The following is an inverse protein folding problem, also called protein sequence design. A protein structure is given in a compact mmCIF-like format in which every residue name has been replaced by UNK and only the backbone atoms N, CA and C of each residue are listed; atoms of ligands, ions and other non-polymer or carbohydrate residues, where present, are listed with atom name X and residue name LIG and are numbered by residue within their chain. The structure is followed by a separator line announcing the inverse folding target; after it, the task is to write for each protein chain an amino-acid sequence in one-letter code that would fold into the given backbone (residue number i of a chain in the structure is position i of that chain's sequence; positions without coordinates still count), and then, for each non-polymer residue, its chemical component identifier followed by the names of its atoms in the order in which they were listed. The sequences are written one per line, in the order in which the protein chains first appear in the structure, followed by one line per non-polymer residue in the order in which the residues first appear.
data_IF_394143023908
#
_entry.id   IF_394143023908
#
_cell.length_a   1.000
_cell.length_b   1.000
_cell.length_c   1.000
_cell.angle_alpha   90.00
_cell.angle_beta   90.00
_cell.angle_gamma   90.00
#
_symmetry.space_group_name_H-M   'P 1'
#
loop_
_entity.id
_entity.type
_entity.pdbx_description
1 polymer ?
#
# COMPACT_ATOMS: atom_id res chain seq x y z
N UNK A 1 -13.89 25.36 -4.26
CA UNK A 1 -13.40 24.43 -3.14
C UNK A 1 -13.50 23.33 -4.25
N UNK A 2 -11.70 23.05 -5.04
CA UNK A 2 -11.97 21.35 -5.47
C UNK A 2 -11.87 20.25 -4.28
N UNK A 3 -13.01 19.72 -4.21
CA UNK A 3 -13.16 18.35 -3.75
C UNK A 3 -12.07 17.73 -4.25
N UNK A 4 -10.49 17.44 -3.68
CA UNK A 4 -10.21 16.22 -3.84
C UNK A 4 -11.24 15.06 -4.13
N UNK A 5 -11.37 14.25 -5.00
CA UNK A 5 -12.33 12.53 -4.46
C UNK A 5 -11.35 12.28 -4.54
N UNK A 6 -11.51 11.64 -3.29
CA UNK A 6 -10.68 9.98 -3.01
C UNK A 6 -11.15 9.11 -4.73
N UNK A 7 -9.64 8.50 -4.85
CA UNK A 7 -9.40 7.58 -5.73
C UNK A 7 -10.59 6.32 -5.58
N UNK A 8 -11.59 5.95 -6.56
CA UNK A 8 -12.79 4.73 -6.02
C UNK A 8 -12.02 3.67 -6.70
N UNK A 9 -11.14 2.77 -5.87
CA UNK A 9 -10.47 1.57 -6.02
C UNK A 9 -11.75 0.67 -6.74
N UNK A 10 -12.69 0.24 -6.30
CA UNK A 10 -13.95 -0.27 -6.54
C UNK A 10 -13.87 -0.41 -7.86
N UNK A 11 -14.09 0.92 -8.78
CA UNK A 11 -14.91 1.32 -9.92
C UNK A 11 -13.19 0.81 -10.88
N UNK A 12 -12.25 1.24 -10.29
CA UNK A 12 -11.02 0.91 -10.98
C UNK A 12 -11.03 -0.82 -11.53
N UNK A 13 -10.81 -1.34 -9.95
CA UNK A 13 -11.06 -2.76 -10.80
C UNK A 13 -11.79 -3.25 -11.16
N UNK A 14 -13.48 -2.85 -11.00
CA UNK A 14 -14.06 -3.36 -12.31
C UNK A 14 -14.07 -3.19 -13.22
N UNK A 15 -13.72 -1.86 -13.85
CA UNK A 15 -13.61 -1.38 -15.27
C UNK A 15 -13.23 -1.52 -15.51
N UNK A 16 -11.59 -1.68 -15.16
CA UNK A 16 -10.55 -1.77 -15.75
C UNK A 16 -9.57 -3.27 -15.77
N UNK A 17 -9.86 -4.25 -16.53
CA UNK A 17 -8.98 -5.33 -16.16
C UNK A 17 -7.83 -5.25 -16.52
N UNK A 18 -6.77 -4.71 -17.21
CA UNK A 18 -5.66 -4.31 -17.31
C UNK A 18 -5.15 -3.71 -15.99
N UNK A 19 -5.80 -3.85 -14.72
CA UNK A 19 -5.73 -3.20 -13.55
C UNK A 19 -4.91 -4.39 -12.34
N UNK A 20 -6.35 -5.16 -12.77
CA UNK A 20 -5.72 -6.76 -11.97
C UNK A 20 -4.34 -7.76 -12.61
N UNK A 21 -4.15 -7.73 -14.23
CA UNK A 21 -2.99 -8.05 -14.72
C UNK A 21 -1.95 -7.64 -13.98
N UNK A 22 -1.85 -6.31 -14.04
CA UNK A 22 -0.42 -5.34 -13.89
C UNK A 22 -0.14 -5.67 -12.24
N UNK A 23 -1.31 -5.79 -11.80
CA UNK A 23 -0.86 -6.52 -9.79
C UNK A 23 -0.43 -7.54 -9.67
N UNK A 24 -1.04 -8.57 -10.59
CA UNK A 24 -0.63 -10.05 -10.61
C UNK A 24 0.41 -10.04 -11.39
N UNK A 25 1.27 -9.64 -12.38
CA UNK A 25 2.38 -9.39 -13.11
C UNK A 25 3.43 -8.98 -12.20
N UNK A 26 3.18 -8.14 -10.84
CA UNK A 26 4.39 -7.14 -10.10
C UNK A 26 4.14 -8.43 -8.70
N UNK A 27 3.10 -8.81 -8.25
CA UNK A 27 2.89 -9.88 -7.41
C UNK A 27 3.55 -11.05 -7.53
N UNK A 28 3.77 -11.73 -9.30
CA UNK A 28 4.75 -12.40 -9.59
C UNK A 28 6.08 -12.60 -9.42
N UNK A 29 6.61 -11.26 -9.78
CA UNK A 29 7.95 -10.71 -9.66
C UNK A 29 8.41 -10.37 -8.46
N UNK A 30 7.87 -10.45 -7.72
CA UNK A 30 7.55 -9.80 -5.80
C UNK A 30 7.88 -11.64 -5.10
N UNK A 31 7.14 -12.47 -5.33
CA UNK A 31 7.51 -13.65 -5.10
C UNK A 31 8.59 -14.46 -5.73
N UNK A 32 9.18 -14.37 -6.82
CA UNK A 32 9.88 -15.27 -6.94
C UNK A 32 11.77 -14.57 -6.84
N UNK A 33 11.00 -13.14 -5.92
CA UNK A 33 12.08 -12.71 -5.17
C UNK A 33 12.03 -12.54 -3.38
N UNK A 34 10.52 -13.66 -3.31
CA UNK A 34 10.74 -14.01 -1.64
C UNK A 34 9.43 -13.52 -0.82
N UNK A 35 8.54 -12.32 -1.91
CA UNK A 35 8.32 -11.32 -0.99
C UNK A 35 6.66 -11.87 -1.64
N UNK A 36 5.79 -12.89 -0.73
CA UNK A 36 4.35 -13.41 -1.20
C UNK A 36 3.76 -12.47 -0.99
N UNK A 37 3.07 -11.19 -2.04
CA UNK A 37 1.97 -10.20 -1.40
C UNK A 37 0.38 -10.64 -1.10
N UNK A 38 -0.13 -9.88 -0.32
CA UNK A 38 -1.50 -10.43 -0.65
C UNK A 38 -2.23 -9.40 -1.57
N UNK A 39 -3.10 -10.08 -2.35
CA UNK A 39 -3.37 -9.49 -3.64
C UNK A 39 -4.57 -8.12 -3.03
N UNK A 40 -4.82 -6.83 -3.48
CA UNK A 40 -5.76 -6.06 -2.40
C UNK A 40 -7.07 -5.65 -3.65
N UNK A 41 -7.15 -6.42 -4.42
CA UNK A 41 -8.63 -7.32 -5.11
C UNK A 41 -9.18 -7.98 -4.11
N UNK A 42 -8.25 -8.74 -4.23
CA UNK A 42 -9.04 -10.27 -2.94
C UNK A 42 -9.49 -9.92 -1.72
N UNK A 43 -8.79 -9.14 -0.87
CA UNK A 43 -8.98 -8.00 0.17
C UNK A 43 -9.77 -7.20 0.39
N UNK A 44 -10.16 -6.34 -0.44
CA UNK A 44 -11.48 -5.50 -0.74
C UNK A 44 -12.53 -6.53 -0.76
N UNK A 45 -12.49 -7.57 -1.69
CA UNK A 45 -13.82 -8.88 -1.70
C UNK A 45 -14.06 -9.11 -0.72
N UNK A 46 -13.30 -9.48 0.61
CA UNK A 46 -12.98 -9.97 1.88
C UNK A 46 -13.86 -9.12 2.45
N UNK A 47 -13.71 -7.75 2.33
CA UNK A 47 -14.04 -6.90 3.33
C UNK A 47 -15.32 -6.30 2.61
N UNK A 48 -15.91 -6.27 1.77
CA UNK A 48 -17.63 -6.01 1.45
C UNK A 48 -18.18 -7.66 1.89
N UNK A 49 -17.35 -8.67 1.77
CA UNK A 49 -18.18 -9.79 2.61
C UNK A 49 -18.50 -9.38 3.79
N UNK A 50 -17.48 -8.70 4.84
CA UNK A 50 -17.54 -9.00 6.15
C UNK A 50 -18.43 -7.80 5.78
N UNK A 51 -18.35 -6.88 5.39
CA UNK A 51 -19.08 -5.40 6.15
C UNK A 51 -20.53 -5.73 5.51
N UNK A 52 -21.24 -6.64 4.62
CA UNK A 52 -22.31 -7.51 4.37
C UNK A 52 -23.20 -8.22 5.94
N UNK A 53 -22.06 -8.89 5.91
CA UNK A 53 -22.07 -9.89 7.12
C UNK A 53 -22.48 -9.21 8.76
N UNK A 54 -21.69 -7.78 8.91
CA UNK A 54 -21.67 -7.17 9.93
C UNK A 54 -23.21 -6.57 9.57
N UNK A 55 -23.27 -5.81 8.47
CA UNK A 55 -24.62 -5.35 8.54
C UNK A 55 -25.72 -5.75 8.52
N UNK A 56 -25.97 -7.39 8.17
CA UNK A 56 -27.10 -8.38 8.26
C UNK A 56 -27.17 -8.92 10.00
N UNK A 57 -25.86 -8.43 10.69
CA UNK A 57 -26.25 -8.70 12.23
C UNK A 57 -26.31 -7.99 12.89
N UNK A 58 -26.14 -6.77 12.41
CA UNK A 58 -26.54 -5.06 13.35
C UNK A 58 -27.62 -4.46 12.47
N UNK A 59 -28.89 -5.32 13.02
CA UNK A 59 -30.34 -4.70 12.55
C UNK A 59 -30.79 -3.93 13.46
N UNK A 60 -29.83 -2.49 12.62
CA UNK A 60 -30.60 -1.26 13.72
C UNK A 60 -30.03 -0.20 14.59
N UNK A 61 -28.65 -0.44 14.27
CA UNK A 61 -28.34 0.61 15.03
C UNK A 61 -26.95 1.56 14.19
N UNK A 62 -27.19 2.71 13.90
CA UNK A 62 -26.32 2.84 12.96
C UNK A 62 -25.34 3.69 13.80
N UNK A 63 -24.41 3.39 14.26
CA UNK A 63 -22.93 3.94 14.90
C UNK A 63 -22.39 4.68 13.17
N UNK A 64 -22.05 5.96 13.92
CA UNK A 64 -20.88 6.95 12.74
C UNK A 64 -20.07 6.10 12.84
N UNK A 65 -19.24 5.18 11.81
CA UNK A 65 -18.04 4.66 11.57
C UNK A 65 -17.77 5.62 10.94
N UNK A 66 -16.76 6.45 11.20
CA UNK A 66 -15.75 7.21 10.75
C UNK A 66 -15.87 6.97 9.23
N UNK A 67 -15.88 7.17 7.89
CA UNK A 67 -15.53 6.99 6.73
C UNK A 67 -14.31 6.77 6.14
N UNK A 68 -13.87 5.65 6.42
CA UNK A 68 -11.95 4.99 6.37
C UNK A 68 -12.68 5.25 5.14
N UNK A 69 -11.68 5.52 4.12
CA UNK A 69 -11.40 5.12 3.01
C UNK A 69 -10.94 3.69 2.54
N UNK A 70 -11.61 3.16 1.54
CA UNK A 70 -11.52 1.62 1.03
C UNK A 70 -10.18 1.05 1.30
N UNK A 71 -9.16 1.94 0.89
CA UNK A 71 -7.77 1.98 1.23
C UNK A 71 -6.88 1.78 2.79
N UNK A 72 -7.32 2.16 3.66
CA UNK A 72 -7.54 2.64 4.86
C UNK A 72 -7.75 1.28 5.79
N UNK A 73 -9.17 0.80 5.40
CA UNK A 73 -10.14 -0.31 5.59
C UNK A 73 -9.22 -1.50 5.18
N UNK A 74 -8.43 -1.56 3.93
CA UNK A 74 -7.63 -2.50 3.66
C UNK A 74 -6.08 -2.77 4.37
N UNK A 75 -5.55 -1.67 4.46
CA UNK A 75 -4.38 -1.43 5.80
C UNK A 75 -4.20 -1.90 7.01
N UNK A 76 -6.44 -1.77 7.69
CA UNK A 76 -5.92 -2.12 8.92
C UNK A 76 -6.40 -3.34 9.13
N UNK A 77 -7.11 -3.93 7.93
CA UNK A 77 -7.73 -5.31 7.86
C UNK A 77 -6.91 -6.34 7.58
N UNK A 78 -5.12 -6.12 6.68
CA UNK A 78 -4.83 -6.99 5.81
C UNK A 78 -3.64 -7.11 6.99
N UNK A 79 -3.53 -6.28 8.02
CA UNK A 79 -2.49 -6.53 8.90
C UNK A 79 -1.17 -6.92 8.01
N UNK A 80 -0.72 -6.28 6.99
CA UNK A 80 0.07 -5.96 6.02
C UNK A 80 1.49 -5.05 6.53
N UNK A 81 2.81 -5.17 7.20
CA UNK A 81 4.14 -5.06 7.60
C UNK A 81 4.09 -3.52 6.65
N UNK A 82 3.54 -4.13 5.37
CA UNK A 82 4.32 -3.43 4.09
C UNK A 82 3.25 -2.97 3.40
N UNK A 83 3.19 -1.84 2.31
CA UNK A 83 2.32 -2.02 1.17
C UNK A 83 3.34 -1.46 -0.03
N UNK A 84 2.83 -2.37 -0.78
CA UNK A 84 3.18 -1.64 -2.18
C UNK A 84 2.54 -0.93 -3.03
N UNK A 85 2.73 -0.01 -3.44
CA UNK A 85 2.19 1.01 -4.72
C UNK A 85 3.00 1.10 -5.78
N UNK A 86 1.78 1.24 -6.71
CA UNK A 86 2.33 1.34 -8.27
C UNK A 86 1.59 2.30 -8.97
N UNK A 87 2.65 3.47 -9.80
CA UNK A 87 1.74 4.48 -10.44
C UNK A 87 2.31 4.16 -11.93
N UNK A 88 1.44 4.40 -13.23
CA UNK A 88 2.02 4.47 -13.98
C UNK A 88 1.60 5.21 -14.99
N UNK A 89 2.07 5.79 -16.25
CA UNK A 89 1.48 5.69 -17.07
C UNK A 89 2.15 5.50 -18.22
N UNK A 90 1.56 5.18 -20.09
CA UNK A 90 1.67 4.97 -20.99
C UNK A 90 1.16 5.80 -21.77
N UNK A 91 2.22 6.34 -22.53
CA UNK A 91 2.17 7.37 -23.32
C UNK A 91 2.19 7.23 -24.74
N UNK A 92 1.55 7.11 -25.74
CA UNK A 92 1.71 7.04 -27.72
C UNK A 92 3.20 8.36 -27.94
N UNK A 93 3.99 7.73 -28.45
CA UNK A 93 4.70 8.51 -29.15
C UNK A 93 4.30 8.85 -30.53
N UNK A 94 5.66 9.75 -31.07
CA UNK A 94 5.17 10.02 -32.57
C UNK A 94 5.31 8.67 -33.80
N UNK A 95 6.38 8.40 -33.23
CA UNK A 95 6.90 7.30 -34.35
C UNK A 95 5.66 5.67 -33.94
N UNK A 96 4.76 5.83 -33.15
CA UNK A 96 3.63 4.98 -33.24
C UNK A 96 4.25 3.60 -31.93
N UNK A 97 5.59 3.96 -31.65
CA UNK A 97 5.71 3.58 -30.34
C UNK A 97 4.98 3.54 -29.01
N UNK A 98 4.86 2.98 -27.99
CA UNK A 98 4.55 3.12 -26.37
C UNK A 98 5.95 2.98 -25.34
N UNK A 99 5.72 4.22 -24.52
CA UNK A 99 6.39 4.77 -23.57
C UNK A 99 5.63 4.43 -22.34
N UNK A 100 6.77 3.75 -21.45
CA UNK A 100 6.08 3.27 -20.23
C UNK A 100 6.56 3.50 -19.25
N UNK A 101 5.91 4.68 -18.14
CA UNK A 101 6.65 5.08 -17.05
C UNK A 101 5.97 4.00 -15.34
N UNK A 102 6.64 4.10 -14.76
CA UNK A 102 6.40 3.43 -13.52
C UNK A 102 7.15 4.13 -12.12
N UNK A 103 6.20 4.09 -11.43
CA UNK A 103 6.96 4.47 -9.86
C UNK A 103 6.60 3.13 -9.05
N UNK A 104 7.12 2.46 -8.16
CA UNK A 104 6.93 1.32 -7.78
C UNK A 104 7.59 2.00 -6.19
N UNK A 105 6.79 1.74 -5.00
CA UNK A 105 7.02 2.03 -3.57
C UNK A 105 6.61 1.25 -2.53
N UNK A 106 7.56 1.13 -1.58
CA UNK A 106 7.54 0.34 -0.49
C UNK A 106 7.34 1.04 1.04
N UNK A 107 5.97 1.02 1.48
CA UNK A 107 5.96 2.22 2.48
C UNK A 107 5.87 0.94 3.76
N UNK A 108 6.26 1.51 5.19
CA UNK A 108 5.82 0.29 6.21
C UNK A 108 4.29 1.03 6.79
N UNK A 109 3.92 -0.11 6.44
CA UNK A 109 2.60 0.50 7.53
C UNK A 109 2.14 1.05 9.13
N UNK A 110 3.33 0.97 9.69
CA UNK A 110 3.52 1.03 11.29
C UNK A 110 3.76 2.67 10.93
N UNK A 111 4.63 3.07 10.54
CA UNK A 111 5.78 4.30 10.03
C UNK A 111 5.26 5.19 9.64
N UNK A 112 4.92 4.61 8.00
CA UNK A 112 4.51 5.24 7.02
C UNK A 112 5.52 5.81 6.45
N UNK A 113 6.68 5.18 6.51
CA UNK A 113 8.19 5.36 6.28
C UNK A 113 7.94 4.96 4.87
N UNK A 114 8.75 5.41 3.54
CA UNK A 114 8.93 5.05 2.17
C UNK A 114 10.37 4.13 2.57
N UNK A 115 10.17 2.49 2.36
CA UNK A 115 11.35 2.14 2.60
C UNK A 115 12.17 1.30 1.56
N UNK A 116 11.35 1.46 0.60
CA UNK A 116 12.23 1.25 -1.14
C UNK A 116 11.36 1.88 -2.27
N UNK A 117 11.87 2.46 -2.95
CA UNK A 117 11.50 2.59 -4.02
C UNK A 117 12.18 2.76 -5.84
N UNK A 118 11.09 2.26 -6.55
CA UNK A 118 12.16 2.04 -8.06
C UNK A 118 11.15 3.22 -9.23
N UNK A 119 11.52 3.57 -9.88
CA UNK A 119 11.15 4.29 -10.86
C UNK A 119 11.73 3.75 -12.06
N UNK A 120 11.20 3.69 -13.39
CA UNK A 120 11.37 3.73 -14.73
C UNK A 120 10.66 4.19 -15.90
N UNK A 121 11.43 4.29 -16.67
CA UNK A 121 10.83 4.24 -18.31
C UNK A 121 11.21 3.78 -19.12
N UNK A 122 10.97 3.02 -20.07
CA UNK A 122 10.96 2.22 -20.97
C UNK A 122 10.09 2.50 -22.74
N UNK A 123 10.44 1.94 -23.42
CA UNK A 123 9.80 2.28 -24.61
C UNK A 123 9.39 1.11 -25.89
N UNK A 124 8.76 1.07 -25.95
CA UNK A 124 8.25 -0.47 -26.31
C UNK A 124 7.47 -0.08 -28.05
N UNK A 125 7.36 -1.58 -28.67
CA UNK A 125 6.73 -1.37 -29.98
C UNK A 125 5.60 -1.72 -29.82
N UNK A 126 4.84 -1.12 -30.77
CA UNK A 126 3.08 -0.94 -30.10
C UNK A 126 2.17 -2.35 -29.98
N UNK A 127 3.16 -3.42 -30.07
CA UNK A 127 2.25 -4.97 -30.17
C UNK A 127 2.17 -5.30 -28.56
N UNK A 128 2.75 -4.72 -27.59
CA UNK A 128 2.79 -5.57 -26.20
C UNK A 128 1.63 -4.77 -25.75
N UNK A 129 0.85 -5.58 -24.55
CA UNK A 129 -0.23 -5.21 -23.93
C UNK A 129 0.10 -4.13 -23.15
N UNK A 130 -0.58 -3.47 -21.76
CA UNK A 130 -0.03 -2.70 -20.98
C UNK A 130 0.54 -3.61 -19.91
N UNK A 131 0.09 -4.78 -19.51
CA UNK A 131 0.42 -5.04 -18.06
C UNK A 131 2.18 -5.62 -18.84
N UNK A 132 2.08 -6.28 -19.66
CA UNK A 132 3.49 -6.96 -20.40
C UNK A 132 4.62 -5.86 -20.69
N UNK A 133 4.26 -4.56 -20.79
CA UNK A 133 5.04 -3.56 -20.52
C UNK A 133 5.21 -3.21 -19.32
N UNK A 134 4.48 -2.82 -18.67
CA UNK A 134 5.19 -2.43 -17.12
C UNK A 134 5.46 -3.64 -16.82
N UNK A 135 5.38 -4.81 -16.70
CA UNK A 135 5.98 -5.96 -16.04
C UNK A 135 7.55 -6.03 -16.35
N UNK A 136 8.09 -5.91 -17.99
CA UNK A 136 9.43 -5.49 -18.49
C UNK A 136 10.01 -4.35 -17.98
N UNK A 137 8.98 -3.55 -18.03
CA UNK A 137 9.39 -2.12 -17.34
C UNK A 137 9.95 -2.23 -15.85
N UNK A 138 9.35 -3.03 -14.85
CA UNK A 138 9.55 -2.82 -13.77
C UNK A 138 10.48 -4.00 -13.24
N UNK A 139 10.87 -5.29 -14.56
CA UNK A 139 11.71 -6.67 -14.01
C UNK A 139 13.31 -5.78 -13.76
N UNK A 140 13.30 -4.80 -14.96
CA UNK A 140 14.67 -4.16 -14.54
C UNK A 140 15.43 -3.96 -13.27
N UNK A 141 14.20 -3.47 -12.68
CA UNK A 141 14.17 -2.42 -11.25
C UNK A 141 13.91 -2.97 -10.22
N UNK A 142 13.18 -4.74 -10.20
CA UNK A 142 12.86 -5.53 -9.33
C UNK A 142 13.92 -5.96 -8.04
N UNK A 143 14.66 -6.08 -8.74
CA UNK A 143 16.47 -6.43 -7.56
C UNK A 143 16.70 -5.30 -6.72
N UNK A 144 16.73 -4.05 -7.00
CA UNK A 144 17.11 -3.11 -6.44
C UNK A 144 16.19 -2.74 -5.31
N UNK A 145 14.75 -2.98 -6.02
CA UNK A 145 13.75 -2.81 -4.98
C UNK A 145 13.25 -3.84 -4.04
N UNK A 146 13.88 -5.05 -3.98
CA UNK A 146 13.72 -5.69 -3.35
C UNK A 146 15.31 -5.81 -2.68
N UNK A 147 16.12 -5.86 -2.88
CA UNK A 147 16.83 -5.30 -2.22
C UNK A 147 16.88 -4.60 -0.84
N UNK A 148 16.56 -3.54 -1.28
CA UNK A 148 16.02 -2.12 -0.27
C UNK A 148 14.76 -2.80 0.59
N UNK A 149 13.58 -3.39 0.77
CA UNK A 149 12.96 -4.13 1.26
C UNK A 149 13.47 -5.02 2.45
N UNK A 150 14.73 -5.72 1.66
CA UNK A 150 15.29 -6.58 2.44
C UNK A 150 16.34 -6.14 3.62
N UNK A 151 17.18 -5.20 3.10
CA UNK A 151 17.63 -3.91 4.05
C UNK A 151 17.27 -3.88 5.24
N UNK A 152 16.09 -3.17 4.65
CA UNK A 152 15.03 -2.48 5.87
C UNK A 152 14.40 -3.50 7.11
N UNK A 153 14.49 -4.94 6.20
CA UNK A 153 13.57 -5.91 7.52
C UNK A 153 15.59 -6.67 8.40
N UNK A 154 16.79 -6.29 7.12
CA UNK A 154 17.60 -6.97 8.52
C UNK A 154 17.72 -5.71 9.06
N UNK A 155 17.49 -4.45 9.09
CA UNK A 155 17.97 -3.69 10.04
C UNK A 155 16.94 -3.47 11.05
N UNK A 156 15.32 -3.95 11.06
CA UNK A 156 14.55 -4.13 11.83
C UNK A 156 15.12 -5.55 12.72
N UNK A 157 15.41 -6.21 12.44
CA UNK A 157 15.95 -8.09 13.03
C UNK A 157 16.97 -7.21 14.08
N UNK A 158 18.10 -6.14 13.43
CA UNK A 158 19.38 -5.31 14.20
C UNK A 158 19.17 -4.92 15.26
N UNK A 159 18.11 -3.78 14.97
CA UNK A 159 17.73 -2.55 15.70
C UNK A 159 16.89 -2.34 16.40
N UNK A 160 15.77 -3.15 15.70
CA UNK A 160 14.28 -3.12 16.25
C UNK A 160 13.52 -1.99 15.46
N UNK A 161 12.17 -2.26 15.56
CA UNK A 161 11.57 -1.44 15.24
C UNK A 161 11.18 0.24 15.71
N UNK A 162 11.71 1.26 15.30
CA UNK A 162 10.85 2.64 15.92
C UNK A 162 9.54 2.53 16.22
N UNK A 163 8.56 2.99 17.37
CA UNK A 163 7.92 3.44 17.77
C UNK A 163 7.62 4.30 18.28
N UNK A 164 6.24 5.24 17.95
CA UNK A 164 6.06 6.56 18.41
C UNK A 164 5.06 6.07 19.73
N UNK A 165 5.46 6.52 20.98
CA UNK A 165 4.58 6.51 22.02
C UNK A 165 3.85 7.80 22.45
N UNK A 166 2.64 7.45 22.38
CA UNK A 166 1.74 8.78 22.78
C UNK A 166 1.28 8.44 24.23
N UNK A 167 1.35 9.20 25.03
CA UNK A 167 1.14 9.41 26.56
C UNK A 167 -0.50 10.33 26.59
N UNK A 168 -1.55 9.85 26.73
CA UNK A 168 -2.55 10.64 26.93
C UNK A 168 -2.91 10.50 28.60
N UNK A 169 -3.05 12.08 28.87
CA UNK A 169 -3.43 11.86 30.10
C UNK A 169 -4.91 12.30 30.00
N UNK A 170 -6.11 11.46 31.23
CA UNK A 170 -7.59 11.82 31.35
C UNK A 170 -7.57 13.25 32.75
N UNK A 171 -8.30 13.81 32.42
CA UNK A 171 -8.32 15.04 33.21
C UNK A 171 -8.37 15.72 34.13
N UNK A 172 -8.56 14.19 35.26
CA UNK A 172 -8.28 14.01 36.46
C UNK A 172 -7.20 13.76 37.13
N UNK A 173 -6.02 13.25 36.18
CA UNK A 173 -4.68 12.69 36.75
C UNK A 173 -4.51 13.64 38.00
N UNK A 174 -4.09 14.52 38.23
CA UNK A 174 -4.08 15.84 39.26
C UNK A 174 -2.52 15.86 38.93
N UNK A 175 -1.72 15.01 38.51
CA UNK A 175 -0.32 15.07 38.50
C UNK A 175 0.65 15.83 37.44
N UNK A 176 1.92 16.25 37.56
CA UNK A 176 2.41 17.09 36.29
C UNK A 176 3.05 15.60 35.68
N UNK A 177 2.63 15.25 34.62
CA UNK A 177 3.78 13.84 34.01
C UNK A 177 5.01 13.94 33.61
N UNK A 178 5.51 15.11 33.04
CA UNK A 178 6.67 15.52 32.96
C UNK A 178 7.82 14.88 34.03
N UNK A 179 7.30 15.35 35.34
CA UNK A 179 7.95 15.06 36.53
C UNK A 179 7.81 13.39 37.22
N UNK A 180 6.81 12.66 36.84
CA UNK A 180 6.76 11.41 37.26
C UNK A 180 7.40 10.24 36.29
N UNK A 181 7.43 11.52 34.78
CA UNK A 181 8.10 10.55 33.87
C UNK A 181 9.43 10.20 34.35
N UNK A 182 10.08 11.67 34.14
CA UNK A 182 11.30 11.88 34.50
C UNK A 182 11.83 11.17 35.79
N UNK A 183 11.36 11.07 36.56
CA UNK A 183 11.69 10.52 37.68
C UNK A 183 11.88 8.57 38.15
N UNK A 184 11.27 8.41 36.68
CA UNK A 184 11.23 7.05 36.97
C UNK A 184 12.17 6.56 35.30
N UNK A 185 12.94 7.18 34.93
CA UNK A 185 13.79 6.61 34.13
C UNK A 185 14.75 5.19 34.86
N UNK A 186 14.58 4.75 34.23
CA UNK A 186 15.42 2.98 34.61
C UNK A 186 16.98 3.45 34.62
#
# INVERSE_FOLDING_TARGET
GNTIKSPDYKKAFQEDQEIGQVISKIGSLMIEKGYPLKDAENEMKNLERQGAIDQAISNGNGNNELNLSILDRILTTSKSDVVIQVWWQINKKINGNKEAKFTLEAIDSYTNKRIAAATGIKEFSTIQSTPELLASSIENNIELFSNQIQDYFNNLLENGREVKLQIKVFKDWGKNLDTDFQNKTL
#
